data_IF_061217260015
#
_entry.id   IF_061217260015
#
_cell.length_a   1.000
_cell.length_b   1.000
_cell.length_c   1.000
_cell.angle_alpha   90.00
_cell.angle_beta   90.00
_cell.angle_gamma   90.00
#
_symmetry.space_group_name_H-M   'P 1'
#
loop_
_entity.id
_entity.type
_entity.pdbx_description
1 polymer ?
#
# COMPACT_ATOMS: atom_id res chain seq x y z
N UNK A 1 -26.22 -20.12 0.79
CA UNK A 1 -25.47 -20.88 1.73
C UNK A 1 -24.71 -22.01 0.74
N UNK A 2 -23.43 -21.74 1.37
CA UNK A 2 -22.50 -22.96 0.99
C UNK A 2 -22.11 -22.77 -0.81
N UNK A 3 -20.69 -22.34 -1.05
CA UNK A 3 -20.40 -22.67 -2.40
C UNK A 3 -18.48 -22.09 -2.36
N UNK A 4 -18.25 -22.62 -0.98
CA UNK A 4 -16.56 -23.14 -1.33
C UNK A 4 -15.78 -21.44 -1.18
N UNK A 5 -14.71 -21.12 -0.13
CA UNK A 5 -13.40 -20.81 -0.23
C UNK A 5 -12.65 -20.46 -1.41
N UNK A 6 -12.57 -21.60 -2.10
CA UNK A 6 -12.22 -21.26 -3.24
C UNK A 6 -12.19 -20.70 -4.68
N UNK A 7 -13.84 -19.64 -4.31
CA UNK A 7 -14.22 -18.47 -5.00
C UNK A 7 -13.47 -17.70 -5.14
N UNK A 8 -12.84 -17.08 -3.94
CA UNK A 8 -11.94 -15.87 -3.23
C UNK A 8 -10.48 -15.65 -4.40
N UNK A 9 -10.28 -16.77 -5.00
CA UNK A 9 -8.77 -17.21 -5.62
C UNK A 9 -8.64 -16.07 -6.89
N UNK A 10 -9.50 -15.89 -7.62
CA UNK A 10 -9.45 -14.86 -8.81
C UNK A 10 -10.58 -13.76 -8.94
N UNK A 11 -11.12 -12.96 -7.69
CA UNK A 11 -12.02 -11.28 -7.70
C UNK A 11 -10.55 -10.66 -7.37
N UNK A 12 -11.13 -9.69 -8.57
CA UNK A 12 -10.34 -8.53 -8.47
C UNK A 12 -11.11 -7.53 -7.26
N UNK A 13 -9.61 -7.19 -7.05
CA UNK A 13 -9.84 -6.41 -5.41
C UNK A 13 -11.18 -5.24 -5.43
N UNK A 14 -11.70 -4.96 -6.85
CA UNK A 14 -12.19 -4.04 -7.05
C UNK A 14 -13.98 -4.51 -6.62
N UNK A 15 -14.30 -6.17 -7.24
CA UNK A 15 -15.62 -6.78 -6.87
C UNK A 15 -15.96 -7.17 -5.17
N UNK A 16 -14.12 -7.43 -4.58
CA UNK A 16 -14.73 -7.52 -3.17
C UNK A 16 -15.00 -6.50 -2.44
N UNK A 17 -14.39 -5.36 -2.76
CA UNK A 17 -14.91 -3.93 -2.30
C UNK A 17 -16.57 -3.45 -2.74
N UNK A 18 -16.73 -3.87 -3.74
CA UNK A 18 -18.19 -3.52 -4.19
C UNK A 18 -19.34 -4.27 -3.48
N UNK A 19 -18.61 -5.36 -3.30
CA UNK A 19 -19.79 -6.30 -2.24
C UNK A 19 -19.78 -6.18 -1.02
N UNK A 20 -18.83 -5.43 -0.44
CA UNK A 20 -18.59 -5.04 0.93
C UNK A 20 -19.29 -3.94 1.35
N UNK A 21 -19.12 -2.56 0.53
CA UNK A 21 -19.91 -1.27 0.49
C UNK A 21 -21.09 -0.88 -0.15
N UNK A 22 -21.14 -1.70 -1.33
CA UNK A 22 -22.03 -1.29 -1.78
C UNK A 22 -21.84 0.06 -2.82
N UNK A 23 -20.85 0.23 -2.83
CA UNK A 23 -19.97 1.49 -3.69
C UNK A 23 -19.29 0.65 -5.38
N UNK A 24 -18.74 2.08 -6.03
CA UNK A 24 -18.44 1.80 -6.78
C UNK A 24 -16.56 1.73 -6.64
N UNK A 25 -16.13 0.72 -6.96
CA UNK A 25 -14.87 0.03 -7.10
C UNK A 25 -13.52 0.83 -8.05
N UNK A 26 -13.05 1.84 -7.98
CA UNK A 26 -12.08 2.36 -9.22
C UNK A 26 -10.86 1.89 -9.06
N UNK A 27 -10.16 1.35 -10.54
CA UNK A 27 -8.83 0.69 -10.36
C UNK A 27 -7.92 2.18 -11.04
N UNK A 28 -6.78 1.99 -10.71
CA UNK A 28 -6.10 2.91 -10.89
C UNK A 28 -4.53 2.75 -11.04
N UNK A 29 -4.36 2.67 -12.38
CA UNK A 29 -3.01 2.20 -12.92
C UNK A 29 -1.86 2.99 -12.85
N UNK A 30 -1.32 2.64 -11.79
CA UNK A 30 -0.22 3.41 -10.90
C UNK A 30 1.10 3.64 -12.25
N UNK A 31 1.12 2.97 -13.49
CA UNK A 31 1.83 3.61 -14.17
C UNK A 31 1.21 5.06 -14.92
N UNK A 32 0.51 5.59 -15.00
CA UNK A 32 -0.50 6.12 -15.65
C UNK A 32 -0.69 7.52 -15.20
N UNK A 33 -0.42 7.60 -13.81
CA UNK A 33 -1.04 8.78 -12.67
C UNK A 33 0.36 9.38 -12.21
N UNK A 34 0.42 10.60 -11.65
CA UNK A 34 0.95 11.52 -11.04
C UNK A 34 1.16 11.39 -9.97
N UNK A 35 2.08 11.44 -8.90
CA UNK A 35 1.95 11.51 -7.39
C UNK A 35 0.64 12.45 -6.64
N UNK A 36 0.87 13.65 -7.59
CA UNK A 36 -0.14 14.57 -7.10
C UNK A 36 -1.73 14.48 -7.44
N UNK A 37 -1.96 13.38 -8.44
CA UNK A 37 -3.34 12.77 -8.76
C UNK A 37 -3.88 11.49 -7.51
N UNK A 38 -2.68 10.68 -7.28
CA UNK A 38 -2.87 9.79 -6.36
C UNK A 38 -2.67 9.98 -4.62
N UNK A 39 -2.39 11.51 -5.19
CA UNK A 39 -2.39 12.24 -3.47
C UNK A 39 -4.18 12.77 -2.85
N UNK A 40 -4.55 13.51 -4.09
CA UNK A 40 -5.85 13.86 -3.86
C UNK A 40 -6.97 12.56 -3.95
N UNK A 41 -6.70 11.60 -4.22
CA UNK A 41 -7.30 10.44 -4.54
C UNK A 41 -7.83 9.80 -3.06
N UNK A 42 -5.65 9.45 -2.56
CA UNK A 42 -5.80 8.99 -1.06
C UNK A 42 -6.72 10.03 -0.78
N UNK A 43 -6.39 11.21 -0.24
CA UNK A 43 -7.09 12.60 0.69
C UNK A 43 -8.20 12.18 0.31
N UNK A 44 -9.14 12.41 -0.72
CA UNK A 44 -10.30 11.93 -0.59
C UNK A 44 -11.30 11.28 -0.32
N UNK A 45 -10.56 9.60 -0.69
CA UNK A 45 -10.77 8.54 -0.23
C UNK A 45 -10.81 8.22 1.53
N UNK A 46 -9.61 8.95 2.27
CA UNK A 46 -9.71 8.93 3.69
C UNK A 46 -10.65 9.25 4.24
N UNK A 47 -11.02 10.99 3.73
CA UNK A 47 -12.09 11.66 4.32
C UNK A 47 -13.28 10.76 4.28
N UNK A 48 -13.61 9.76 3.28
CA UNK A 48 -14.59 9.28 2.88
C UNK A 48 -15.21 7.93 3.57
N UNK A 49 -14.05 7.69 4.66
CA UNK A 49 -13.62 6.52 5.27
C UNK A 49 -13.75 5.35 4.24
N UNK A 50 -13.15 5.15 2.64
CA UNK A 50 -13.13 4.30 1.61
C UNK A 50 -11.65 3.37 2.08
N UNK A 51 -12.71 2.11 1.87
CA UNK A 51 -11.20 0.91 1.88
C UNK A 51 -10.24 1.67 0.59
N UNK A 52 -8.64 1.05 0.59
CA UNK A 52 -7.99 1.80 -0.55
C UNK A 52 -7.42 0.72 -0.85
N UNK A 53 -7.43 -0.48 -1.89
CA UNK A 53 -6.62 -1.36 -2.51
C UNK A 53 -5.22 -1.31 -3.21
N UNK A 54 -4.08 -1.67 -3.32
CA UNK A 54 -3.21 -2.01 -4.26
C UNK A 54 -2.90 -3.81 -4.12
N UNK A 55 -2.47 -3.73 -6.00
CA UNK A 55 -2.45 -5.06 -6.47
C UNK A 55 -0.91 -4.85 -7.38
N UNK A 56 0.00 -6.14 -6.96
CA UNK A 56 0.84 -6.01 -8.51
C UNK A 56 0.69 -6.64 -9.32
N UNK A 57 0.14 -6.57 -10.65
CA UNK A 57 -0.47 -7.07 -11.73
C UNK A 57 0.82 -8.42 -11.87
N UNK A 58 0.52 -9.32 -12.01
CA UNK A 58 0.94 -10.85 -12.15
C UNK A 58 0.50 -11.98 -13.21
N UNK A 59 1.35 -13.04 -13.82
CA UNK A 59 0.34 -14.06 -14.25
C UNK A 59 0.50 -15.10 -13.26
N UNK A 60 1.22 -15.14 -12.58
CA UNK A 60 1.64 -15.75 -11.47
C UNK A 60 1.10 -15.29 -9.92
N UNK A 61 0.09 -16.11 -9.53
CA UNK A 61 -0.43 -15.44 -7.84
C UNK A 61 0.42 -15.56 -7.13
N UNK A 62 0.57 -15.29 -6.49
CA UNK A 62 1.38 -15.22 -4.72
C UNK A 62 2.85 -15.06 -5.28
N UNK A 63 3.41 -14.40 -6.45
CA UNK A 63 5.25 -14.86 -6.60
C UNK A 63 5.79 -13.84 -5.99
N UNK A 64 6.39 -14.21 -4.89
CA UNK A 64 7.39 -13.51 -4.04
C UNK A 64 8.52 -13.03 -5.14
N UNK A 65 8.33 -11.68 -4.79
CA UNK A 65 9.55 -11.15 -5.36
C UNK A 65 10.60 -10.80 -4.44
N UNK A 66 12.01 -10.71 -5.15
CA UNK A 66 13.11 -10.37 -4.54
C UNK A 66 13.17 -9.43 -3.55
N UNK A 67 12.42 -8.77 -3.74
CA UNK A 67 12.11 -7.12 -3.00
C UNK A 67 11.50 -6.97 -1.83
N UNK A 68 10.86 -8.33 -1.76
CA UNK A 68 10.11 -8.87 -0.59
C UNK A 68 8.70 -8.68 -0.67
N UNK A 69 7.93 -7.94 -1.92
CA UNK A 69 6.52 -7.86 -2.18
C UNK A 69 6.24 -8.98 -2.81
N UNK A 70 4.61 -9.24 -3.17
CA UNK A 70 4.10 -10.49 -3.48
C UNK A 70 3.29 -10.16 -4.96
N UNK A 71 3.76 -10.50 -5.82
CA UNK A 71 2.92 -10.45 -6.77
C UNK A 71 2.03 -11.29 -6.83
N UNK A 72 0.74 -10.50 -7.82
CA UNK A 72 -0.47 -11.13 -7.72
C UNK A 72 -1.67 -11.39 -6.38
N UNK A 73 -1.42 -10.31 -5.14
CA UNK A 73 -1.41 -10.14 -3.96
C UNK A 73 -2.21 -8.79 -3.84
N UNK A 74 -2.76 -8.64 -2.64
CA UNK A 74 -3.85 -7.82 -2.50
C UNK A 74 -3.34 -7.16 -1.59
N UNK A 75 -3.05 -6.23 -1.98
CA UNK A 75 -2.53 -4.88 -0.38
C UNK A 75 -3.38 -3.77 0.11
N UNK A 76 -3.36 -3.21 1.33
CA UNK A 76 -4.27 -2.45 1.87
C UNK A 76 -3.07 -0.53 1.83
N UNK A 77 -3.79 -0.13 1.26
CA UNK A 77 -3.37 1.62 1.62
C UNK A 77 -3.80 1.92 2.68
N UNK A 78 -3.11 2.27 3.56
CA UNK A 78 -3.60 2.88 4.80
C UNK A 78 -3.34 3.85 5.22
N UNK A 79 -2.55 4.62 3.95
CA UNK A 79 -2.35 6.12 4.54
C UNK A 79 -1.14 6.53 3.28
N UNK A 80 -1.12 8.25 3.32
CA UNK A 80 -0.20 8.91 2.28
C UNK A 80 0.68 9.94 3.26
N UNK A 81 1.87 10.24 3.36
CA UNK A 81 2.25 11.39 3.64
C UNK A 81 3.92 11.96 3.33
N UNK A 82 3.88 12.98 3.50
CA UNK A 82 5.02 13.64 3.00
C UNK A 82 5.98 13.52 4.34
N UNK A 83 7.53 13.75 3.57
CA UNK A 83 8.81 13.52 4.22
C UNK A 83 9.86 14.88 3.37
N UNK A 84 10.47 15.07 4.90
CA UNK A 84 11.56 16.07 3.73
C UNK A 84 12.76 15.60 4.32
N UNK A 85 12.92 14.78 2.99
CA UNK A 85 14.87 13.79 2.39
C UNK A 85 15.41 14.93 1.81
N UNK A 86 16.52 15.06 2.09
CA UNK A 86 17.85 15.89 1.62
C UNK A 86 17.52 17.23 0.90
N UNK A 87 16.48 17.95 2.24
CA UNK A 87 15.56 19.32 1.73
C UNK A 87 14.88 18.91 0.80
N UNK A 88 14.86 18.10 -0.01
CA UNK A 88 13.40 17.80 -1.25
C UNK A 88 12.33 17.19 -0.20
N UNK A 89 11.20 17.33 -0.85
CA UNK A 89 9.78 17.11 -0.31
C UNK A 89 9.59 15.34 -0.96
N UNK A 90 9.61 14.30 -0.29
CA UNK A 90 9.57 13.22 -1.07
C UNK A 90 7.81 12.72 -0.14
N UNK A 91 6.66 12.11 -1.28
CA UNK A 91 5.42 11.41 -0.89
C UNK A 91 5.99 9.89 -0.75
N UNK A 92 5.62 9.46 0.60
CA UNK A 92 5.42 7.88 0.93
C UNK A 92 3.87 8.01 1.13
N UNK A 93 3.58 6.52 0.49
CA UNK A 93 2.21 5.99 0.69
C UNK A 93 2.80 4.72 1.68
N UNK A 94 1.54 4.24 2.66
CA UNK A 94 2.14 3.40 3.49
C UNK A 94 0.76 2.44 3.17
N UNK A 95 1.42 0.71 3.19
CA UNK A 95 0.87 -0.07 2.61
C UNK A 95 0.77 -1.28 3.49
N UNK A 96 0.05 -2.10 3.80
CA UNK A 96 -0.39 -2.88 4.67
C UNK A 96 -0.68 -4.52 3.89
N UNK A 97 0.30 -5.31 4.06
CA UNK A 97 -0.03 -6.84 3.60
C UNK A 97 -0.65 -7.57 4.57
N UNK A 98 -2.06 -7.49 4.12
CA UNK A 98 -3.18 -8.12 5.17
C UNK A 98 -2.78 -9.83 5.86
N UNK A 99 -1.69 -10.29 5.73
CA UNK A 99 -0.84 -11.70 6.09
C UNK A 99 -0.48 -11.75 7.22
N UNK A 100 -0.01 -9.91 7.53
CA UNK A 100 0.74 -9.80 8.75
C UNK A 100 1.88 -10.56 8.74
N UNK A 101 2.94 -10.92 7.81
CA UNK A 101 3.83 -11.70 7.87
C UNK A 101 5.35 -10.94 7.69
N UNK A 102 6.23 -11.32 7.85
CA UNK A 102 7.83 -10.94 7.54
C UNK A 102 8.02 -10.76 5.64
N UNK A 103 6.56 -10.70 4.72
CA UNK A 103 6.72 -10.06 3.18
C UNK A 103 6.45 -8.52 3.71
N UNK A 104 7.45 -7.68 3.92
CA UNK A 104 7.75 -6.70 3.79
C UNK A 104 8.29 -5.84 2.83
N UNK A 105 8.45 -5.05 1.94
CA UNK A 105 9.19 -4.01 1.24
C UNK A 105 10.17 -4.19 1.83
N UNK A 106 11.46 -4.31 1.55
CA UNK A 106 12.87 -4.32 1.43
C UNK A 106 13.90 -3.61 0.78
N UNK A 107 12.81 -2.44 0.26
CA UNK A 107 13.50 -1.56 -0.94
C UNK A 107 14.14 -0.30 0.16
N UNK A 108 14.03 1.23 -0.85
CA UNK A 108 13.95 2.32 -0.02
C UNK A 108 12.87 2.83 0.40
N UNK A 109 13.10 3.37 1.47
CA UNK A 109 11.93 2.99 2.95
C UNK A 109 11.16 2.14 3.83
N UNK A 110 11.67 1.21 3.08
CA UNK A 110 12.00 0.10 4.04
C UNK A 110 11.72 0.26 5.37
N UNK A 111 10.95 -0.17 6.23
CA UNK A 111 11.81 -0.30 8.33
C UNK A 111 12.81 -0.02 8.31
N UNK A 112 14.06 -1.02 8.11
CA UNK A 112 15.25 -1.00 8.35
C UNK A 112 16.45 -0.17 7.36
N UNK A 113 15.13 1.12 6.55
CA UNK A 113 16.14 1.49 5.37
C UNK A 113 17.05 2.56 5.62
N UNK A 114 18.15 3.48 5.01
CA UNK A 114 18.92 4.03 5.24
C UNK A 114 18.34 5.39 5.22
N UNK A 115 17.39 5.41 4.42
CA UNK A 115 16.94 6.96 3.67
C UNK A 115 16.07 7.47 5.27
N UNK A 116 15.24 7.21 6.34
CA UNK A 116 15.00 6.75 7.63
C UNK A 116 16.06 7.89 8.26
N UNK A 117 17.22 7.51 7.91
CA UNK A 117 18.57 8.46 9.04
C UNK A 117 18.11 9.88 8.33
N UNK A 118 18.07 10.19 7.08
CA UNK A 118 18.26 11.44 6.54
C UNK A 118 16.56 12.17 6.84
N UNK A 119 15.80 11.34 7.60
CA UNK A 119 14.13 11.98 7.68
C UNK A 119 14.67 12.74 9.22
N UNK A 120 13.50 13.72 9.11
CA UNK A 120 13.73 14.58 10.68
C UNK A 120 12.81 13.44 11.67
N UNK A 121 13.32 13.55 13.08
CA UNK A 121 12.69 13.00 13.80
C UNK A 121 10.87 13.48 14.02
N UNK A 122 10.79 14.87 13.83
CA UNK A 122 9.52 15.22 13.92
C UNK A 122 8.34 14.51 12.75
N UNK A 123 8.92 14.57 11.56
CA UNK A 123 8.24 13.38 10.56
C UNK A 123 8.70 12.02 10.50
N UNK A 124 9.42 11.33 11.18
CA UNK A 124 9.37 10.03 11.83
C UNK A 124 7.87 9.87 12.75
N UNK A 125 7.76 10.92 14.08
CA UNK A 125 7.09 11.41 15.32
C UNK A 125 5.61 11.24 14.22
N UNK A 126 5.89 12.25 13.67
CA UNK A 126 4.18 12.47 12.46
C UNK A 126 3.78 11.05 12.01
N UNK A 127 4.42 10.51 11.34
CA UNK A 127 4.32 9.14 10.69
C UNK A 127 4.22 8.00 11.55
N UNK A 128 4.13 8.36 12.93
CA UNK A 128 4.29 7.30 13.90
C UNK A 128 4.89 5.77 13.00
N UNK A 129 6.27 6.06 12.33
CA UNK A 129 7.13 4.98 11.69
C UNK A 129 7.28 3.84 13.00
N UNK A 130 6.67 3.24 12.72
CA UNK A 130 6.85 1.96 13.63
C UNK A 130 7.78 1.02 13.40
N UNK A 131 8.98 0.30 13.19
CA UNK A 131 9.75 -0.32 12.58
C UNK A 131 9.12 -1.96 13.33
N UNK A 132 8.33 -1.86 12.95
CA UNK A 132 7.73 -3.58 13.30
C UNK A 132 7.29 -4.51 12.28
N UNK A 133 7.83 -5.74 13.05
CA UNK A 133 7.35 -6.43 11.47
C UNK A 133 5.68 -6.93 11.43
N UNK A 134 5.20 -6.00 11.16
CA UNK A 134 3.44 -6.55 11.15
C UNK A 134 2.47 -6.24 9.90
N UNK A 135 3.79 -6.80 8.99
CA UNK A 135 3.32 -6.27 7.19
C UNK A 135 2.89 -4.89 6.78
N UNK A 136 2.57 -3.56 7.78
CA UNK A 136 3.13 -2.44 7.28
C UNK A 136 4.41 -1.90 6.87
N UNK A 137 4.63 -1.37 5.80
CA UNK A 137 5.77 -0.70 5.14
C UNK A 137 5.61 0.56 4.56
N UNK A 138 6.00 1.35 4.21
CA UNK A 138 6.47 2.48 3.67
C UNK A 138 6.97 2.49 2.21
N UNK A 139 6.34 2.82 1.14
CA UNK A 139 6.62 2.52 -0.55
C UNK A 139 6.71 4.42 -0.83
N UNK A 140 7.94 4.94 -1.83
CA UNK A 140 7.96 5.87 -2.64
C UNK A 140 7.09 6.23 -3.84
N UNK A 141 5.62 6.88 -3.59
CA UNK A 141 5.33 7.27 -4.84
C UNK A 141 6.17 8.22 -5.89
#
# INVERSE_FOLDING_TARGET
MNGSYANLSGGTQGEGMEDMTGGLSETIDLTKVTVDMIQKDIAKNEKRCCLMGCSIDSKEVEAKLNNGLIAGHAYTVTGMAPVTYQGKKVWLVRVRNPWGNNYEWKGAWADNSREWAGVSEADKKRLDVTFTSDGEFWYVS
#
